data_IF_421356538360
#
_entry.id   IF_421356538360
#
_cell.length_a   1.000
_cell.length_b   1.000
_cell.length_c   1.000
_cell.angle_alpha   90.00
_cell.angle_beta   90.00
_cell.angle_gamma   90.00
#
_symmetry.space_group_name_H-M   'P 1'
#
loop_
_entity.id
_entity.type
_entity.pdbx_description
1 polymer ?
#
# COMPACT_ATOMS: atom_id res chain seq x y z
N UNK A 1 -14.89 9.55 -20.57
CA UNK A 1 -13.88 8.24 -19.70
C UNK A 1 -14.63 6.98 -19.41
N UNK A 2 -15.11 6.53 -18.43
CA UNK A 2 -16.23 5.73 -18.19
C UNK A 2 -16.67 4.84 -19.26
N UNK A 3 -17.48 5.17 -20.38
CA UNK A 3 -17.39 4.64 -21.48
C UNK A 3 -16.44 3.84 -22.16
N UNK A 4 -15.27 4.36 -22.15
CA UNK A 4 -13.77 4.28 -22.92
C UNK A 4 -13.49 2.69 -21.92
N UNK A 5 -13.21 2.94 -20.42
CA UNK A 5 -12.67 2.31 -19.37
C UNK A 5 -14.19 0.86 -19.96
N UNK A 6 -15.14 0.74 -19.32
CA UNK A 6 -16.31 0.01 -19.72
C UNK A 6 -15.59 -1.30 -20.92
N UNK A 7 -15.48 -0.28 -22.18
CA UNK A 7 -14.85 -1.05 -23.27
C UNK A 7 -13.73 -2.23 -23.34
N UNK A 8 -12.82 -1.67 -21.97
CA UNK A 8 -11.32 -1.76 -21.75
C UNK A 8 -11.53 -3.34 -20.60
N UNK A 9 -12.84 -3.12 -19.40
CA UNK A 9 -13.04 -4.12 -18.76
C UNK A 9 -13.46 -5.28 -19.44
N UNK A 10 -14.47 -4.92 -20.43
CA UNK A 10 -14.91 -5.71 -21.44
C UNK A 10 -14.01 -7.00 -21.91
N UNK A 11 -13.45 -6.18 -22.78
CA UNK A 11 -12.35 -6.64 -23.85
C UNK A 11 -11.68 -7.46 -22.44
N UNK A 12 -10.42 -7.53 -21.57
CA UNK A 12 -10.24 -7.81 -19.91
C UNK A 12 -10.78 -9.37 -20.23
N UNK A 13 -11.93 -9.20 -19.53
CA UNK A 13 -12.94 -9.79 -19.17
C UNK A 13 -13.18 -11.14 -20.50
N UNK A 14 -13.65 -11.25 -21.72
CA UNK A 14 -13.81 -11.71 -23.11
C UNK A 14 -12.54 -12.54 -23.12
N UNK A 15 -11.48 -11.88 -22.64
CA UNK A 15 -10.18 -13.00 -22.50
C UNK A 15 -9.90 -13.80 -20.77
N UNK A 16 -11.01 -14.22 -20.37
CA UNK A 16 -11.09 -14.85 -19.05
C UNK A 16 -10.24 -14.51 -18.15
N UNK A 17 -10.00 -12.90 -18.10
CA UNK A 17 -9.18 -12.70 -16.99
C UNK A 17 -9.64 -11.36 -16.21
N UNK A 18 -9.26 -11.82 -14.57
CA UNK A 18 -10.14 -10.87 -13.83
C UNK A 18 -9.22 -9.50 -14.15
N UNK A 19 -10.71 -8.22 -13.76
CA UNK A 19 -9.97 -6.89 -13.91
C UNK A 19 -9.36 -6.90 -12.95
N UNK A 20 -8.27 -5.91 -13.15
CA UNK A 20 -7.73 -5.29 -11.57
C UNK A 20 -6.97 -3.75 -12.05
N UNK A 21 -7.27 -2.38 -11.25
CA UNK A 21 -7.31 -1.16 -12.04
C UNK A 21 -6.78 -0.58 -10.31
N UNK A 22 -6.00 0.82 -11.26
CA UNK A 22 -6.07 2.11 -10.02
C UNK A 22 -7.20 2.52 -9.60
N UNK A 23 -7.04 2.90 -8.46
CA UNK A 23 -8.59 3.49 -8.27
C UNK A 23 -8.68 4.65 -8.39
N UNK A 24 -7.78 5.53 -7.99
CA UNK A 24 -7.55 7.14 -7.53
C UNK A 24 -8.24 7.88 -9.08
N UNK A 25 -8.37 7.88 -10.25
CA UNK A 25 -9.85 8.06 -11.52
C UNK A 25 -10.91 8.10 -10.66
N UNK A 26 -10.91 6.62 -10.31
CA UNK A 26 -12.48 6.62 -9.75
C UNK A 26 -12.97 6.96 -8.62
N UNK A 27 -12.52 7.36 -7.81
CA UNK A 27 -12.36 8.07 -6.27
C UNK A 27 -12.93 9.54 -6.84
N UNK A 28 -11.81 9.87 -7.62
CA UNK A 28 -12.28 11.07 -8.16
C UNK A 28 -13.44 11.58 -8.73
N UNK A 29 -14.74 10.67 -9.51
CA UNK A 29 -15.92 10.21 -9.43
C UNK A 29 -16.50 9.73 -8.96
N UNK A 30 -16.65 9.76 -7.65
CA UNK A 30 -17.53 9.05 -6.83
C UNK A 30 -19.16 8.68 -7.30
N UNK A 31 -19.51 9.45 -8.09
CA UNK A 31 -20.94 9.25 -8.56
C UNK A 31 -21.22 8.23 -9.51
N UNK A 32 -20.04 7.71 -10.34
CA UNK A 32 -19.72 6.69 -11.27
C UNK A 32 -19.26 5.47 -10.95
N UNK A 33 -18.95 5.12 -8.94
CA UNK A 33 -18.75 4.19 -8.80
C UNK A 33 -19.45 2.84 -9.42
N UNK A 34 -20.85 3.24 -9.00
CA UNK A 34 -21.84 1.95 -9.84
C UNK A 34 -21.83 2.08 -11.08
N UNK A 35 -20.85 2.45 -11.77
CA UNK A 35 -20.98 1.81 -13.09
C UNK A 35 -20.15 0.44 -13.66
N UNK A 36 -18.88 0.52 -12.29
CA UNK A 36 -17.89 -0.69 -12.63
C UNK A 36 -18.23 -1.92 -12.17
N UNK A 37 -17.92 -2.79 -13.01
CA UNK A 37 -19.03 -4.54 -12.10
C UNK A 37 -18.19 -4.25 -11.29
N UNK A 38 -18.90 -5.40 -10.47
CA UNK A 38 -18.71 -5.80 -9.04
C UNK A 38 -17.65 -6.65 -8.88
N UNK A 39 -17.34 -7.10 -9.86
CA UNK A 39 -16.21 -8.19 -10.25
C UNK A 39 -14.44 -7.45 -10.56
N UNK A 40 -14.38 -5.96 -10.91
CA UNK A 40 -13.43 -5.28 -10.39
C UNK A 40 -12.83 -4.99 -9.19
N UNK A 41 -11.81 -5.29 -9.36
CA UNK A 41 -10.73 -5.05 -8.33
C UNK A 41 -10.37 -3.55 -7.96
N UNK A 42 -10.07 -2.60 -7.16
CA UNK A 42 -9.74 -1.78 -7.54
C UNK A 42 -8.63 -1.80 -6.22
N UNK A 43 -7.62 -0.99 -7.13
CA UNK A 43 -6.03 -1.28 -6.37
C UNK A 43 -6.25 0.48 -5.78
N UNK A 44 -6.68 0.98 -4.35
CA UNK A 44 -6.94 2.29 -3.38
C UNK A 44 -5.39 2.24 -2.90
N UNK A 45 -4.44 3.31 -3.40
CA UNK A 45 -3.90 3.48 -3.23
C UNK A 45 -3.48 5.20 -2.62
N UNK A 46 -2.71 5.01 -1.94
CA UNK A 46 -1.76 6.42 -1.40
C UNK A 46 -0.77 6.18 -0.65
N UNK A 47 -0.17 7.35 -0.57
CA UNK A 47 1.33 7.43 0.42
C UNK A 47 1.50 8.40 1.46
N UNK A 48 1.04 9.01 1.74
CA UNK A 48 0.65 9.92 2.80
C UNK A 48 0.39 9.42 4.22
N UNK A 49 1.09 9.51 5.16
CA UNK A 49 1.48 8.86 6.32
C UNK A 49 0.13 8.72 7.09
N UNK A 50 -0.96 9.70 7.28
CA UNK A 50 -2.33 9.44 7.43
C UNK A 50 -3.52 9.51 6.09
N UNK A 51 -3.69 8.07 6.19
CA UNK A 51 -4.56 8.47 4.74
C UNK A 51 -6.11 8.59 4.91
N UNK A 52 -6.64 9.43 4.15
CA UNK A 52 -8.12 8.97 4.07
C UNK A 52 -8.71 8.29 4.16
N UNK A 53 -9.42 8.27 5.12
CA UNK A 53 -10.13 6.74 5.42
C UNK A 53 -11.34 6.85 4.37
N UNK A 54 -11.76 8.00 4.31
CA UNK A 54 -12.88 8.04 2.75
C UNK A 54 -13.02 7.28 1.54
N UNK A 55 -11.65 7.29 1.27
CA UNK A 55 -11.28 6.59 0.52
C UNK A 55 -12.26 4.74 -0.02
N UNK A 56 -11.47 4.12 1.42
CA UNK A 56 -11.61 2.95 1.66
C UNK A 56 -12.85 2.85 1.70
N UNK A 57 -13.44 3.64 2.57
CA UNK A 57 -15.16 3.46 2.42
C UNK A 57 -15.87 3.55 1.57
N UNK A 58 -15.42 4.57 0.69
CA UNK A 58 -16.37 5.01 -0.83
C UNK A 58 -16.31 3.45 -1.59
N UNK A 59 -15.31 2.21 -1.70
CA UNK A 59 -14.80 1.78 -2.58
C UNK A 59 -16.07 0.35 -2.05
N UNK A 60 -16.14 0.19 -0.88
CA UNK A 60 -17.07 -0.70 -0.12
C UNK A 60 -18.08 -0.29 0.27
N UNK A 61 -18.56 1.32 0.17
CA UNK A 61 -20.03 1.20 0.03
C UNK A 61 -20.39 1.31 -1.25
N UNK A 62 -19.93 1.50 -2.11
CA UNK A 62 -20.01 1.31 -3.80
C UNK A 62 -19.75 -0.76 -4.03
N UNK A 63 -19.94 -1.23 -3.05
CA UNK A 63 -20.08 -2.74 -2.71
C UNK A 63 -19.04 -3.05 -3.91
N UNK A 64 -17.76 -2.15 -4.10
CA UNK A 64 -16.40 -2.99 -5.31
C UNK A 64 -15.37 -3.72 -4.11
N UNK A 65 -15.38 -4.87 -4.94
CA UNK A 65 -13.52 -5.18 -3.93
C UNK A 65 -12.63 -4.77 -4.22
N UNK A 66 -11.76 -4.46 -3.42
CA UNK A 66 -10.72 -3.55 -3.26
C UNK A 66 -9.48 -4.04 -2.67
N UNK A 67 -8.16 -3.58 -3.13
CA UNK A 67 -6.82 -3.97 -2.36
C UNK A 67 -6.19 -2.74 -1.70
N UNK A 68 -6.15 -2.63 -0.77
CA UNK A 68 -5.30 -1.40 0.04
C UNK A 68 -3.60 -1.16 -0.76
N UNK A 69 -3.51 -0.25 -0.89
CA UNK A 69 -1.94 -0.38 -1.79
C UNK A 69 -0.97 0.70 -1.13
N UNK A 70 -0.45 0.38 0.12
CA UNK A 70 0.21 1.73 0.96
C UNK A 70 1.84 1.09 0.19
N UNK A 71 2.55 2.40 0.76
CA UNK A 71 3.70 1.85 0.07
C UNK A 71 5.15 2.41 1.22
N UNK A 72 5.89 1.93 0.32
CA UNK A 72 7.78 2.10 1.67
C UNK A 72 7.88 3.30 1.53
N UNK A 73 7.75 4.39 0.77
CA UNK A 73 8.18 6.20 0.68
C UNK A 73 9.66 6.16 0.86
N UNK A 74 9.87 5.11 -0.03
CA UNK A 74 11.63 4.85 -0.70
C UNK A 74 11.87 5.84 -1.96
N UNK A 75 11.18 6.26 -3.06
CA UNK A 75 11.10 6.70 -4.01
C UNK A 75 11.34 7.96 -3.25
N UNK A 76 12.41 8.85 -5.09
CA UNK A 76 13.04 10.50 -4.19
C UNK A 76 14.22 10.52 -3.10
N UNK A 77 13.98 9.66 -2.29
CA UNK A 77 15.12 9.81 -1.46
C UNK A 77 16.10 8.79 -1.35
N UNK A 78 17.10 9.13 -0.55
CA UNK A 78 18.83 8.16 -0.17
C UNK A 78 18.20 6.90 0.59
N UNK A 79 17.07 7.29 1.79
CA UNK A 79 16.77 6.04 2.41
C UNK A 79 14.98 6.35 2.62
N UNK A 80 14.56 5.19 3.19
CA UNK A 80 13.30 4.97 3.41
C UNK A 80 12.64 6.17 4.37
N UNK A 81 11.52 6.78 4.04
CA UNK A 81 10.63 7.44 5.02
C UNK A 81 9.94 6.53 5.85
N UNK A 82 11.03 5.92 7.13
CA UNK A 82 10.22 4.87 7.86
C UNK A 82 8.95 5.67 8.53
N UNK A 83 8.56 6.70 9.15
CA UNK A 83 7.67 7.30 10.18
C UNK A 83 6.57 7.07 9.23
N UNK A 84 6.61 7.83 7.73
CA UNK A 84 5.55 8.10 6.91
C UNK A 84 5.31 6.41 6.68
N UNK A 85 6.38 5.32 5.98
CA UNK A 85 6.01 4.23 5.72
C UNK A 85 5.03 3.79 6.71
N UNK A 86 5.36 3.19 8.13
CA UNK A 86 5.26 2.83 8.91
C UNK A 86 3.81 3.04 9.16
N UNK A 87 3.12 4.57 8.98
CA UNK A 87 1.78 5.33 9.25
C UNK A 87 0.86 4.77 8.37
N UNK A 88 1.64 5.28 6.96
CA UNK A 88 0.73 4.78 5.68
C UNK A 88 0.16 3.29 5.42
N UNK A 89 1.29 2.49 6.18
CA UNK A 89 1.37 0.94 5.88
C UNK A 89 0.07 0.66 7.18
N UNK A 90 0.48 0.98 8.20
CA UNK A 90 -0.70 0.39 9.25
C UNK A 90 -2.04 0.86 9.01
N UNK A 91 -2.10 2.05 9.14
CA UNK A 91 -3.55 2.47 8.75
C UNK A 91 -4.00 2.22 7.51
N UNK A 92 -3.93 1.98 6.09
CA UNK A 92 -4.22 1.56 5.12
C UNK A 92 -4.73 0.19 5.10
N UNK A 93 -3.75 -0.96 6.43
CA UNK A 93 -4.33 -2.09 6.76
C UNK A 93 -5.61 -2.24 7.84
N UNK A 94 -5.51 -1.16 8.60
CA UNK A 94 -6.59 -1.42 9.34
C UNK A 94 -8.50 -1.16 8.62
N UNK A 95 -7.63 0.15 7.93
CA UNK A 95 -9.05 0.59 6.73
C UNK A 95 -9.37 -0.47 6.01
N UNK A 96 -8.43 -1.32 5.30
CA UNK A 96 -8.83 -2.60 4.50
C UNK A 96 -9.54 -3.40 5.28
N UNK A 97 -9.08 -3.91 6.60
CA UNK A 97 -9.37 -4.64 7.60
C UNK A 97 -10.64 -4.53 7.61
N UNK A 98 -10.95 -3.09 8.40
CA UNK A 98 -12.08 -2.54 8.33
C UNK A 98 -13.70 -2.55 7.08
N UNK A 99 -13.28 -2.40 6.32
CA UNK A 99 -13.53 -2.46 4.93
C UNK A 99 -13.74 -3.45 4.23
N UNK A 100 -13.48 -4.66 5.05
CA UNK A 100 -13.22 -5.51 3.98
C UNK A 100 -12.56 -5.53 2.91
N UNK A 101 -11.17 -5.26 2.78
CA UNK A 101 -10.58 -5.09 1.38
C UNK A 101 -10.35 -6.97 1.44
N UNK A 102 -9.86 -7.21 -0.15
CA UNK A 102 -9.25 -8.51 -0.24
C UNK A 102 -8.11 -8.84 0.04
N UNK A 103 -7.22 -7.88 0.61
CA UNK A 103 -5.50 -7.56 1.30
C UNK A 103 -4.55 -6.34 0.72
N UNK A 104 -3.73 -6.27 1.34
CA UNK A 104 -3.02 -5.30 1.00
C UNK A 104 -1.47 -5.72 -0.12
N UNK A 105 -1.37 -4.70 -0.64
CA UNK A 105 -0.68 -4.61 -2.36
C UNK A 105 0.63 -3.57 -1.61
N UNK A 106 1.48 -3.64 -0.54
CA UNK A 106 2.60 -3.07 -0.64
C UNK A 106 3.30 -3.07 -1.69
N UNK A 107 3.53 -1.24 -1.89
CA UNK A 107 4.32 -1.03 -3.14
C UNK A 107 5.75 -0.08 -2.67
N UNK A 108 6.43 -0.72 -3.68
CA UNK A 108 8.22 0.28 -3.95
C UNK A 108 8.21 0.83 -5.11
N UNK A 109 8.20 2.36 -5.64
CA UNK A 109 8.31 2.57 -6.73
C UNK A 109 9.74 2.95 -6.76
N UNK A 110 10.09 3.47 -7.98
CA UNK A 110 11.55 3.56 -8.83
C UNK A 110 11.78 5.16 -9.26
N UNK A 111 10.79 5.91 -8.71
CA UNK A 111 10.67 6.99 -9.29
C UNK A 111 12.00 8.11 -9.20
N UNK A 112 12.24 9.12 -10.18
CA UNK A 112 13.00 9.89 -9.99
C UNK A 112 14.50 9.15 -10.32
N UNK A 113 14.64 7.90 -10.68
CA UNK A 113 15.94 7.17 -11.40
C UNK A 113 15.58 5.64 -9.99
N UNK A 114 15.36 5.92 -9.32
CA UNK A 114 15.64 4.79 -8.07
C UNK A 114 16.61 5.06 -7.53
N UNK A 115 16.96 6.29 -6.96
CA UNK A 115 18.25 6.30 -6.14
C UNK A 115 18.20 6.04 -4.67
N UNK A 116 16.97 5.23 -3.99
CA UNK A 116 17.31 4.76 -2.73
C UNK A 116 18.10 2.86 -2.93
N UNK A 117 19.34 2.75 -2.90
CA UNK A 117 19.29 1.57 -2.51
C UNK A 117 18.36 0.72 -1.90
N UNK A 118 18.07 -0.64 -2.62
CA UNK A 118 17.02 -1.45 -2.22
C UNK A 118 17.18 -1.43 -0.92
N UNK A 119 17.87 -1.81 -0.24
CA UNK A 119 18.05 -2.68 1.26
C UNK A 119 17.76 -1.41 2.20
N UNK A 120 17.45 -0.12 1.73
CA UNK A 120 17.51 0.79 2.29
C UNK A 120 15.95 1.01 2.53
N UNK A 121 15.08 0.07 1.67
CA UNK A 121 13.31 0.03 0.94
C UNK A 121 13.12 -1.39 2.10
N UNK A 122 14.00 -2.00 2.85
CA UNK A 122 13.27 -3.44 3.74
C UNK A 122 12.22 -3.42 4.25
N UNK A 123 12.83 -2.46 5.42
CA UNK A 123 11.85 -2.02 6.68
C UNK A 123 10.34 -2.02 6.10
N UNK A 124 10.14 -0.94 5.08
CA UNK A 124 8.97 -1.17 4.75
C UNK A 124 8.21 -2.41 4.46
N UNK A 125 9.02 -3.37 3.42
CA UNK A 125 8.28 -4.01 2.97
C UNK A 125 7.74 -5.58 4.14
N UNK A 126 8.63 -5.52 5.13
CA UNK A 126 8.74 -6.33 6.51
C UNK A 126 7.41 -5.41 7.35
N UNK A 127 6.92 -4.67 7.44
CA UNK A 127 6.01 -3.99 8.00
C UNK A 127 4.50 -4.27 6.92
N UNK A 128 4.77 -4.38 5.84
CA UNK A 128 3.98 -4.64 5.04
C UNK A 128 3.34 -6.30 4.78
N UNK A 129 4.43 -7.05 4.97
CA UNK A 129 4.16 -8.52 5.45
C UNK A 129 3.66 -8.92 7.02
N UNK A 130 4.00 -8.26 7.38
CA UNK A 130 3.82 -8.10 9.18
C UNK A 130 2.14 -7.63 9.08
N UNK A 131 1.99 -6.85 8.63
CA UNK A 131 0.54 -6.04 8.49
C UNK A 131 -0.38 -7.12 7.95
N UNK A 132 -0.21 -7.42 6.77
CA UNK A 132 -0.82 -8.36 5.82
C UNK A 132 -0.99 -9.82 6.33
N UNK A 133 -0.21 -10.28 7.50
CA UNK A 133 -0.67 -11.54 7.82
C UNK A 133 -1.13 -11.12 9.03
N UNK A 134 -0.81 -10.17 9.99
CA UNK A 134 -1.91 -10.21 11.06
C UNK A 134 -1.79 -8.24 11.35
N UNK A 135 -3.30 -8.07 10.91
CA UNK A 135 -3.38 -6.50 10.64
C UNK A 135 -2.99 -6.01 12.09
N UNK A 136 -3.55 -6.48 13.07
CA UNK A 136 -3.34 -5.97 14.56
C UNK A 136 -2.34 -5.83 15.34
N UNK A 137 -1.21 -6.55 14.77
CA UNK A 137 0.12 -6.07 15.13
C UNK A 137 0.73 -5.12 15.69
N UNK A 138 0.67 -4.78 16.61
CA UNK A 138 1.73 -3.77 17.20
C UNK A 138 2.94 -4.41 16.66
N UNK A 139 3.58 -2.77 15.64
CA UNK A 139 5.15 -2.69 15.59
C UNK A 139 5.62 -1.91 17.16
N UNK A 140 6.46 -2.65 17.34
CA UNK A 140 7.27 -2.36 18.80
C UNK A 140 8.78 -2.22 18.30
N UNK A 141 9.87 -1.92 19.47
CA UNK A 141 11.43 -1.93 19.47
C UNK A 141 11.66 -3.16 19.75
N UNK A 142 11.61 -3.72 19.64
CA UNK A 142 11.51 -5.80 19.64
C UNK A 142 11.89 -5.85 18.21
N UNK A 143 10.06 -5.51 17.67
CA UNK A 143 9.97 -5.90 16.17
C UNK A 143 11.06 -5.09 15.32
N UNK A 144 11.77 -3.68 15.77
CA UNK A 144 12.44 -2.94 14.80
C UNK A 144 13.97 -3.85 14.56
N UNK A 145 13.83 -3.88 16.44
CA UNK A 145 15.35 -4.81 16.54
C UNK A 145 15.75 -6.50 15.73
N UNK A 146 14.44 -7.42 15.46
CA UNK A 146 14.03 -8.14 15.03
C UNK A 146 14.62 -8.22 13.44
N UNK A 147 13.88 -7.13 12.96
CA UNK A 147 14.03 -6.86 11.89
C UNK A 147 15.28 -6.70 11.31
N UNK A 148 16.26 -5.42 12.32
CA UNK A 148 17.95 -4.92 12.26
C UNK A 148 18.87 -6.25 12.13
N UNK A 149 18.20 -6.89 12.49
CA UNK A 149 19.01 -8.55 12.89
C UNK A 149 19.19 -9.61 11.57
N UNK A 150 17.38 -9.42 11.35
CA UNK A 150 17.12 -10.41 10.04
C UNK A 150 17.08 -9.81 8.59
N UNK A 151 17.46 -8.47 8.70
CA UNK A 151 17.36 -7.65 7.20
C UNK A 151 19.14 -7.84 7.29
N UNK A 152 19.71 -7.55 8.32
CA UNK A 152 20.87 -6.45 8.23
C UNK A 152 22.08 -7.45 9.03
N UNK A 153 22.23 -8.52 9.52
CA UNK A 153 23.13 -9.45 10.06
C UNK A 153 23.58 -8.44 11.38
N UNK A 154 22.48 -7.61 11.85
CA UNK A 154 22.99 -6.94 13.33
C UNK A 154 22.35 -7.10 14.42
N UNK A 155 23.01 -7.31 15.27
CA UNK A 155 22.52 -7.85 16.74
C UNK A 155 23.00 -6.77 17.60
N UNK A 156 24.02 -5.83 17.20
CA UNK A 156 24.65 -4.81 17.83
C UNK A 156 24.07 -3.45 17.94
N UNK A 157 23.91 -3.27 16.76
CA UNK A 157 22.89 -1.91 16.06
C UNK A 157 22.22 -2.10 15.34
N UNK A 158 20.66 -1.33 15.78
CA UNK A 158 19.16 -0.93 15.44
C UNK A 158 19.63 -0.44 13.89
N UNK A 159 19.36 -0.85 13.04
CA UNK A 159 19.98 -0.52 12.07
C UNK A 159 18.54 0.39 11.34
N UNK A 160 17.43 0.10 11.62
CA UNK A 160 15.91 0.66 11.32
C UNK A 160 15.62 1.96 12.10
N UNK A 161 16.57 1.91 13.53
CA UNK A 161 16.39 3.35 14.29
C UNK A 161 17.58 4.04 13.26
N UNK A 162 18.47 3.95 12.78
CA UNK A 162 19.85 4.35 11.92
C UNK A 162 19.09 5.30 10.81
N UNK A 163 18.78 4.12 9.94
CA UNK A 163 17.70 4.74 8.79
C UNK A 163 16.57 5.44 8.84
N UNK A 164 15.42 5.18 9.79
CA UNK A 164 14.73 6.21 10.53
C UNK A 164 15.24 8.00 11.06
N UNK A 165 16.34 7.87 11.23
CA UNK A 165 16.56 9.13 11.80
C UNK A 165 17.40 9.94 10.49
N UNK A 166 18.06 8.75 9.63
CA UNK A 166 18.30 9.42 8.13
C UNK A 166 17.21 9.87 6.87
N UNK A 167 16.05 9.38 7.44
CA UNK A 167 14.60 9.48 6.68
C UNK A 167 14.47 10.51 7.02
N UNK A 168 14.18 11.48 8.12
CA UNK A 168 13.48 12.90 8.50
C UNK A 168 13.82 13.39 8.00
#
# INVERSE_FOLDING_TARGET
>A
YFKFLMKIIEHVKSRGKTVMMWGDIALSHPDKLHYIPKDTVMLNWTYVSDPDEGKVKAFADAGLNQIVCPGTSSWNRFVEEIDRSEGNITRLADYGAKYGALGILNTNWGDFGNICPFNCSLYGMVIGAQKGWRCSAVLTEEFEEAASSLLYDSDDVNVISLIRTMGR
#
